data_IF_608741974047
#
_entry.id   IF_608741974047
#
_cell.length_a   1.000
_cell.length_b   1.000
_cell.length_c   1.000
_cell.angle_alpha   90.00
_cell.angle_beta   90.00
_cell.angle_gamma   90.00
#
_symmetry.space_group_name_H-M   'P 1'
#
loop_
_entity.id
_entity.type
_entity.pdbx_description
1 polymer ?
#
# COMPACT_ATOMS: atom_id res chain seq x y z
N UNK A 1 5.99 -16.52 -1.71
CA UNK A 1 4.70 -16.07 -1.80
C UNK A 1 5.24 -14.92 -1.82
N UNK A 2 4.23 -13.93 -3.07
CA UNK A 2 4.73 -12.42 -2.76
C UNK A 2 3.10 -11.62 -3.08
N UNK A 3 3.86 -10.78 -2.16
CA UNK A 3 2.82 -9.50 -1.92
C UNK A 3 3.24 -8.03 -2.79
N UNK A 4 1.87 -7.20 -2.76
CA UNK A 4 2.07 -6.01 -3.60
C UNK A 4 2.33 -4.98 -2.06
N UNK A 5 3.08 -3.76 -2.74
CA UNK A 5 3.13 -2.73 -1.57
C UNK A 5 2.42 -1.49 -2.53
N UNK A 6 1.86 -0.70 -1.89
CA UNK A 6 1.11 0.55 -2.77
C UNK A 6 1.80 1.53 -1.69
N UNK A 7 2.34 2.12 -2.63
CA UNK A 7 3.08 3.42 -1.10
C UNK A 7 2.32 4.60 -1.94
N UNK A 8 2.42 6.24 -1.32
CA UNK A 8 2.40 6.74 -1.37
C UNK A 8 3.00 7.61 -0.46
N UNK A 9 3.35 9.18 -0.21
CA UNK A 9 3.81 10.19 0.21
C UNK A 9 2.87 11.01 1.25
N UNK A 10 2.90 11.08 2.22
CA UNK A 10 2.34 11.64 3.33
C UNK A 10 3.32 12.55 4.23
N UNK A 11 2.86 14.25 3.35
CA UNK A 11 4.65 15.12 4.26
C UNK A 11 5.65 14.49 3.84
N UNK A 12 6.42 14.27 4.94
CA UNK A 12 7.34 13.64 4.81
C UNK A 12 7.67 12.25 5.00
N UNK A 13 6.78 11.57 5.50
CA UNK A 13 7.12 10.04 5.11
C UNK A 13 6.16 9.32 4.11
N UNK A 14 6.41 8.41 3.68
CA UNK A 14 5.95 7.33 2.72
C UNK A 14 5.38 6.50 3.67
N UNK A 15 4.21 6.03 3.22
CA UNK A 15 2.75 5.08 3.31
C UNK A 15 2.98 4.00 2.46
N UNK A 16 2.85 2.21 3.25
CA UNK A 16 3.26 1.65 2.36
C UNK A 16 1.98 0.52 2.73
N UNK A 17 1.02 0.10 1.87
CA UNK A 17 0.01 -0.59 2.35
C UNK A 17 0.11 -2.07 1.21
N UNK A 18 -0.09 -3.06 2.08
CA UNK A 18 -0.39 -4.33 1.04
C UNK A 18 -1.66 -4.60 1.15
N UNK A 19 -2.40 -4.70 -0.17
CA UNK A 19 -3.35 -5.04 0.03
C UNK A 19 -4.24 -6.43 -0.26
N UNK A 20 -3.11 -7.20 0.07
CA UNK A 20 -3.83 -8.44 -0.35
C UNK A 20 -4.18 -9.02 1.31
N UNK A 21 -3.60 -8.36 2.60
CA UNK A 21 -3.66 -8.75 3.89
C UNK A 21 -4.38 -7.64 4.62
N UNK A 22 -4.08 -6.35 3.73
CA UNK A 22 -4.62 -5.17 4.72
C UNK A 22 -3.72 -4.50 5.21
N UNK A 23 -2.35 -4.66 5.86
CA UNK A 23 -1.41 -4.57 6.66
C UNK A 23 -0.73 -3.34 6.06
N UNK A 24 -0.55 -1.96 6.75
CA UNK A 24 0.62 -1.02 6.47
C UNK A 24 1.09 -0.80 7.34
N UNK A 25 2.29 0.21 6.63
CA UNK A 25 3.15 0.74 7.46
C UNK A 25 4.30 1.98 6.72
N UNK A 26 4.49 2.43 7.39
CA UNK A 26 5.73 4.05 7.29
C UNK A 26 6.64 3.74 7.05
N UNK A 27 7.75 4.54 6.81
CA UNK A 27 8.80 4.98 6.74
C UNK A 27 9.26 5.89 6.26
N UNK A 28 10.32 6.83 6.36
CA UNK A 28 11.01 8.01 6.02
C UNK A 28 11.55 7.85 4.00
N UNK A 29 11.66 6.29 4.21
CA UNK A 29 12.48 6.63 2.76
C UNK A 29 11.18 5.23 1.95
N UNK A 30 11.37 5.04 0.85
CA UNK A 30 10.63 4.44 0.31
C UNK A 30 11.06 2.78 0.54
N UNK A 31 11.91 2.64 0.74
CA UNK A 31 12.72 1.61 1.51
C UNK A 31 12.42 1.01 2.41
N UNK A 32 12.35 2.16 3.14
CA UNK A 32 12.12 1.70 4.57
C UNK A 32 10.80 1.00 4.68
N UNK A 33 9.72 1.92 4.22
CA UNK A 33 8.54 1.91 4.30
C UNK A 33 8.15 0.44 3.60
N UNK A 34 8.66 -0.16 2.51
CA UNK A 34 8.59 -0.93 2.44
C UNK A 34 9.22 -2.65 2.84
N UNK A 35 10.38 -2.25 3.98
CA UNK A 35 10.66 -3.01 4.28
C UNK A 35 9.86 -3.29 5.71
N UNK A 36 9.41 -2.08 6.49
CA UNK A 36 8.57 -1.99 7.37
C UNK A 36 7.08 -2.66 7.52
N UNK A 37 6.89 -2.81 5.96
CA UNK A 37 5.45 -2.90 5.69
C UNK A 37 5.96 -4.48 5.55
N UNK A 38 6.79 -5.09 5.51
CA UNK A 38 7.54 -6.53 5.27
C UNK A 38 7.05 -7.34 6.88
N UNK A 39 7.88 -6.38 7.48
CA UNK A 39 8.04 -6.89 8.85
C UNK A 39 6.54 -7.47 9.35
N UNK A 40 5.89 -5.65 9.35
CA UNK A 40 4.32 -6.22 9.28
C UNK A 40 3.51 -7.25 9.33
N UNK A 41 3.61 -7.69 7.64
CA UNK A 41 2.93 -8.54 7.48
C UNK A 41 3.13 -9.99 7.72
N UNK A 42 4.46 -10.02 7.56
CA UNK A 42 5.63 -11.12 8.29
C UNK A 42 4.08 -11.69 10.08
N UNK A 43 4.75 -10.88 10.75
CA UNK A 43 4.15 -10.79 11.74
C UNK A 43 2.72 -10.90 11.89
N UNK A 44 1.38 -10.55 10.80
CA UNK A 44 0.42 -10.69 10.85
C UNK A 44 -0.04 -11.88 10.36
N UNK A 45 0.72 -12.80 9.34
CA UNK A 45 0.63 -14.21 8.89
C UNK A 45 1.10 -14.99 10.10
N UNK A 46 1.63 -14.84 10.56
CA UNK A 46 2.07 -15.29 11.73
C UNK A 46 0.85 -16.07 12.77
N UNK A 47 -0.24 -14.75 12.64
CA UNK A 47 -1.26 -15.24 13.47
C UNK A 47 -2.54 -15.56 12.48
N UNK A 48 -2.42 -15.10 11.46
CA UNK A 48 -3.74 -15.05 10.38
C UNK A 48 -2.71 -15.80 8.86
N UNK A 49 -2.57 -16.60 8.98
CA UNK A 49 -2.60 -17.30 7.53
C UNK A 49 -3.10 -16.93 6.55
N UNK A 50 -2.27 -16.68 5.66
CA UNK A 50 -3.19 -16.82 4.33
C UNK A 50 -3.60 -17.77 3.74
N UNK A 51 -5.06 -17.80 3.11
CA UNK A 51 -5.25 -19.45 2.73
C UNK A 51 -5.39 -18.84 1.29
N UNK A 52 -4.57 -18.27 1.06
CA UNK A 52 -3.61 -17.71 -0.61
C UNK A 52 -4.12 -17.50 -1.42
N UNK A 53 -5.21 -17.87 -1.58
CA UNK A 53 -5.29 -17.98 -3.03
C UNK A 53 -5.49 -17.25 -3.91
N UNK A 54 -6.36 -16.17 -2.76
CA UNK A 54 -7.29 -14.70 -3.84
C UNK A 54 -6.34 -13.88 -3.47
N UNK A 55 -6.12 -13.25 -4.76
CA UNK A 55 -4.85 -11.60 -4.89
C UNK A 55 -6.45 -11.04 -4.85
N UNK A 56 -5.92 -9.67 -4.81
CA UNK A 56 -6.85 -8.63 -5.27
C UNK A 56 -6.23 -8.47 -6.81
N UNK A 57 -6.90 -7.91 -7.77
CA UNK A 57 -6.38 -7.34 -8.96
C UNK A 57 -6.44 -5.83 -8.62
N UNK A 58 -5.25 -5.45 -9.11
CA UNK A 58 -5.27 -4.03 -9.25
C UNK A 58 -5.18 -3.36 -10.69
N UNK A 59 -5.63 -2.72 -10.59
CA UNK A 59 -5.94 -1.37 -11.97
C UNK A 59 -5.80 0.14 -11.74
N UNK A 60 -5.25 0.87 -12.60
CA UNK A 60 -5.90 2.19 -12.87
C UNK A 60 -6.64 2.31 -13.73
N UNK A 61 -7.42 3.62 -13.34
CA UNK A 61 -8.26 4.06 -14.52
C UNK A 61 -8.32 6.12 -14.22
N UNK A 62 -8.47 6.66 -15.38
CA UNK A 62 -8.19 7.83 -15.36
C UNK A 62 -9.83 8.42 -15.15
N UNK A 63 -9.84 9.89 -14.69
CA UNK A 63 -10.89 10.33 -14.16
C UNK A 63 -11.20 11.86 -15.14
N UNK A 64 -11.95 11.70 -15.48
CA UNK A 64 -11.79 12.88 -16.38
C UNK A 64 -12.31 14.32 -15.62
N UNK A 65 -11.75 15.41 -15.05
CA UNK A 65 -12.29 15.83 -14.62
C UNK A 65 -11.62 17.27 -14.23
N UNK A 66 -11.29 17.32 -14.72
CA UNK A 66 -10.48 18.16 -14.58
C UNK A 66 -11.13 19.51 -13.81
N UNK A 67 -12.14 20.23 -13.22
CA UNK A 67 -11.86 20.81 -12.79
C UNK A 67 -11.88 21.35 -11.60
N UNK A 68 -11.96 20.43 -11.19
CA UNK A 68 -11.24 20.30 -10.21
C UNK A 68 -10.38 21.00 -9.51
N UNK A 69 -9.56 21.03 -10.03
CA UNK A 69 -8.62 21.23 -9.94
C UNK A 69 -7.98 22.39 -9.73
N UNK A 70 -8.69 22.42 -10.04
CA UNK A 70 -8.65 24.03 -10.34
C UNK A 70 -8.86 24.44 -9.71
N UNK A 71 -9.18 24.21 -9.01
CA UNK A 71 -9.94 25.16 -8.42
C UNK A 71 -9.45 25.11 -8.03
N UNK A 72 -8.90 24.50 -7.66
CA UNK A 72 -8.35 24.74 -6.72
C UNK A 72 -7.79 25.51 -6.86
N UNK A 73 -7.74 25.79 -7.08
CA UNK A 73 -7.26 26.53 -7.27
C UNK A 73 -6.97 27.01 -7.45
#
# INVERSE_FOLDING_TARGET
MAFTAILHKEEDMYVAECPEVGTASQGETIEEAVANLKEATELYLEEFPAKGEEKPIITVFEVKHAKTEKNIG
#
